data_IF_327300363296
#
_entry.id   IF_327300363296
#
_cell.length_a   1.000
_cell.length_b   1.000
_cell.length_c   1.000
_cell.angle_alpha   90.00
_cell.angle_beta   90.00
_cell.angle_gamma   90.00
#
_symmetry.space_group_name_H-M   'P 1'
#
loop_
_entity.id
_entity.type
_entity.pdbx_description
1 polymer ?
#
# COMPACT_ATOMS: atom_id res chain seq x y z
N UNK A 1 -15.04 1.70 -34.95
CA UNK A 1 -14.05 2.56 -34.09
C UNK A 1 -13.83 3.78 -33.60
N UNK A 2 -13.80 3.97 -32.24
CA UNK A 2 -14.37 5.13 -31.46
C UNK A 2 -12.74 6.15 -31.73
N UNK A 3 -12.35 7.05 -31.47
CA UNK A 3 -11.36 7.66 -31.78
C UNK A 3 -11.36 8.02 -30.12
N UNK A 4 -10.12 7.59 -29.84
CA UNK A 4 -9.54 7.47 -28.02
C UNK A 4 -8.63 8.42 -27.88
N UNK A 5 -8.52 9.20 -28.42
CA UNK A 5 -8.16 11.03 -28.60
C UNK A 5 -6.05 10.85 -28.14
N UNK A 6 -5.80 9.23 -28.71
CA UNK A 6 -4.69 9.16 -28.56
C UNK A 6 -4.03 7.57 -29.49
N UNK A 7 -3.07 7.93 -30.45
CA UNK A 7 -2.42 6.90 -31.20
C UNK A 7 -1.41 5.99 -30.28
N UNK A 8 -1.24 6.09 -29.09
CA UNK A 8 -0.52 5.37 -28.65
C UNK A 8 -1.44 4.32 -27.74
N UNK A 9 -0.67 2.81 -27.61
CA UNK A 9 -1.08 1.46 -27.85
C UNK A 9 -1.81 1.62 -26.36
N UNK A 10 -2.67 1.22 -25.90
CA UNK A 10 -2.88 0.70 -24.45
C UNK A 10 -2.51 -0.82 -24.17
N UNK A 11 -1.99 -0.75 -22.92
CA UNK A 11 -1.57 -1.90 -22.11
C UNK A 11 -2.11 -2.69 -21.29
N UNK A 12 -2.82 -1.89 -20.13
CA UNK A 12 -3.62 -2.72 -19.19
C UNK A 12 -4.68 -1.48 -18.93
N UNK A 13 -5.70 -2.22 -18.38
CA UNK A 13 -6.86 -1.34 -17.53
C UNK A 13 -7.72 -2.21 -16.70
N UNK A 14 -7.98 -1.43 -15.16
CA UNK A 14 -8.29 -1.63 -13.89
C UNK A 14 -9.71 -0.84 -13.62
N UNK A 15 -10.60 -1.86 -13.22
CA UNK A 15 -11.74 -0.27 -12.71
C UNK A 15 -11.48 -0.87 -10.94
N UNK A 16 -12.12 0.31 -10.17
CA UNK A 16 -11.89 0.77 -8.85
C UNK A 16 -12.08 1.81 -8.77
N UNK A 17 -12.37 2.11 -7.45
CA UNK A 17 -13.25 3.10 -6.51
C UNK A 17 -14.65 3.91 -7.68
N UNK A 18 -15.01 3.61 -8.52
CA UNK A 18 -15.73 3.84 -9.41
C UNK A 18 -15.61 4.27 -11.08
N UNK A 19 -14.16 4.10 -10.68
CA UNK A 19 -13.58 4.67 -11.97
C UNK A 19 -12.75 3.51 -12.78
N UNK A 20 -12.69 3.12 -14.03
CA UNK A 20 -11.99 2.69 -15.00
C UNK A 20 -10.75 3.50 -15.73
N UNK A 21 -9.55 2.85 -15.12
CA UNK A 21 -8.06 3.34 -15.84
C UNK A 21 -7.77 2.64 -16.72
N UNK A 22 -7.45 2.96 -17.73
CA UNK A 22 -6.50 2.60 -18.78
C UNK A 22 -4.49 3.04 -18.64
N UNK A 23 -3.79 1.80 -18.77
CA UNK A 23 -2.24 2.66 -19.09
C UNK A 23 -1.79 2.18 -20.54
N UNK A 24 -0.79 2.67 -21.11
CA UNK A 24 -0.08 1.97 -22.18
C UNK A 24 1.52 3.28 -22.49
N UNK A 25 1.80 3.63 -23.80
CA UNK A 25 2.66 3.64 -24.40
C UNK A 25 3.13 5.20 -23.82
N UNK A 26 4.20 5.79 -23.87
CA UNK A 26 4.67 6.83 -23.47
C UNK A 26 4.04 7.65 -22.74
N UNK A 27 3.65 7.05 -21.46
CA UNK A 27 3.28 7.06 -20.15
C UNK A 27 1.72 7.87 -20.35
N UNK A 28 0.94 7.04 -21.18
CA UNK A 28 -0.13 7.73 -21.35
C UNK A 28 -1.29 6.95 -20.30
N UNK A 29 -2.06 8.09 -19.71
CA UNK A 29 -3.02 7.32 -18.53
C UNK A 29 -4.32 8.16 -19.00
N UNK A 30 -5.32 6.78 -19.56
CA UNK A 30 -6.84 7.29 -19.51
C UNK A 30 -7.79 6.96 -18.28
N UNK A 31 -8.22 8.06 -17.64
CA UNK A 31 -9.74 7.59 -16.90
C UNK A 31 -10.77 7.99 -16.91
N UNK A 32 -12.04 7.08 -16.81
CA UNK A 32 -13.29 7.09 -17.15
C UNK A 32 -13.94 6.69 -15.78
N UNK A 33 -15.03 7.68 -15.74
CA UNK A 33 -15.85 7.03 -14.59
C UNK A 33 -17.21 6.40 -15.26
N UNK A 34 -17.26 6.35 -16.38
CA UNK A 34 -18.84 5.77 -17.07
C UNK A 34 -18.28 4.64 -17.96
N UNK A 35 -17.03 3.82 -18.41
CA UNK A 35 -16.38 3.48 -19.31
C UNK A 35 -16.52 4.13 -20.78
N UNK A 36 -17.17 4.85 -20.81
CA UNK A 36 -17.50 5.76 -22.04
C UNK A 36 -17.01 7.17 -22.44
N UNK A 37 -16.85 7.99 -21.65
CA UNK A 37 -16.07 9.33 -21.60
C UNK A 37 -14.92 9.23 -21.25
N UNK A 38 -13.71 9.15 -21.63
CA UNK A 38 -12.34 8.93 -21.31
C UNK A 38 -11.66 10.56 -21.15
N UNK A 39 -11.13 10.91 -20.19
CA UNK A 39 -9.64 11.96 -19.99
C UNK A 39 -8.40 11.62 -19.85
N UNK A 40 -8.11 12.14 -20.84
CA UNK A 40 -6.53 11.90 -20.69
C UNK A 40 -5.57 12.27 -19.12
N UNK A 41 -4.59 11.86 -18.53
CA UNK A 41 -4.04 12.04 -17.45
C UNK A 41 -2.78 12.09 -17.56
N UNK A 42 -2.20 13.49 -16.94
CA UNK A 42 -0.74 13.49 -16.88
C UNK A 42 0.17 12.53 -15.28
N UNK A 43 0.57 11.79 -16.05
CA UNK A 43 0.94 11.21 -15.06
C UNK A 43 2.38 11.78 -14.68
N UNK A 44 3.42 12.49 -15.22
CA UNK A 44 4.73 12.98 -15.35
C UNK A 44 5.59 11.37 -15.96
N UNK A 45 5.43 10.31 -15.84
CA UNK A 45 6.04 9.52 -17.19
C UNK A 45 5.99 9.44 -18.08
N UNK A 46 6.90 9.35 -18.74
CA UNK A 46 7.15 8.95 -20.51
C UNK A 46 7.35 8.40 -21.11
N UNK A 47 7.55 6.69 -20.21
CA UNK A 47 8.09 5.27 -20.98
C UNK A 47 6.55 4.77 -21.04
N UNK A 48 6.81 3.52 -21.17
CA UNK A 48 5.81 2.39 -21.41
C UNK A 48 5.22 1.78 -19.70
N UNK A 49 3.93 1.93 -19.59
CA UNK A 49 3.36 1.69 -18.56
C UNK A 49 2.79 0.22 -19.09
N UNK A 50 2.87 -0.68 -18.55
CA UNK A 50 3.05 -2.48 -19.12
C UNK A 50 1.55 -2.40 -18.30
N UNK A 51 1.32 -2.36 -17.04
CA UNK A 51 -0.10 -2.91 -16.08
C UNK A 51 -0.32 -2.12 -15.43
N UNK A 52 -1.59 -2.36 -15.08
CA UNK A 52 -2.65 -1.60 -13.76
C UNK A 52 -3.19 -1.86 -12.96
N UNK A 53 -3.43 -2.12 -11.88
CA UNK A 53 -4.37 -3.35 -11.07
C UNK A 53 -4.60 -1.93 -10.17
N UNK A 54 -6.16 -2.29 -9.45
CA UNK A 54 -6.39 -1.44 -8.06
C UNK A 54 -6.88 -2.47 -6.94
N UNK A 55 -6.69 -1.89 -5.94
CA UNK A 55 -6.98 -2.57 -4.67
C UNK A 55 -6.46 -1.80 -3.42
N UNK A 56 -7.77 -1.91 -2.27
CA UNK A 56 -6.66 -1.11 -1.31
C UNK A 56 -7.07 0.20 -1.10
N UNK A 57 -8.05 1.06 -1.72
CA UNK A 57 -8.47 2.43 -2.28
C UNK A 57 -7.09 2.72 -3.34
N UNK A 58 -6.18 2.08 -3.73
CA UNK A 58 -4.95 2.56 -4.52
C UNK A 58 -5.20 1.97 -5.53
N UNK A 59 -4.67 2.59 -6.69
CA UNK A 59 -4.35 2.17 -8.54
C UNK A 59 -3.02 2.26 -8.10
N UNK A 60 -2.26 1.04 -8.72
CA UNK A 60 -0.81 0.45 -8.88
C UNK A 60 -0.39 0.64 -10.50
N UNK A 61 0.22 1.50 -11.41
CA UNK A 61 0.50 1.29 -12.59
C UNK A 61 1.91 0.42 -12.40
N UNK A 62 2.18 0.05 -13.27
CA UNK A 62 3.96 -0.59 -13.66
C UNK A 62 4.51 -0.62 -14.95
N UNK A 63 5.76 -0.47 -15.14
CA UNK A 63 6.20 0.30 -16.27
C UNK A 63 7.84 0.04 -16.57
N UNK A 64 8.41 0.62 -17.65
CA UNK A 64 9.77 0.34 -17.88
C UNK A 64 10.43 1.48 -17.02
N UNK A 65 11.91 1.50 -17.30
CA UNK A 65 12.31 2.46 -16.85
C UNK A 65 12.48 3.84 -17.20
N UNK A 66 12.28 4.25 -15.69
CA UNK A 66 12.00 5.51 -15.59
C UNK A 66 13.56 6.36 -16.36
N UNK A 67 13.05 7.01 -16.90
CA UNK A 67 14.49 8.45 -17.21
C UNK A 67 15.28 8.85 -16.29
N UNK A 68 14.38 9.07 -15.11
CA UNK A 68 15.25 9.87 -13.70
C UNK A 68 16.43 8.90 -12.52
N UNK A 69 15.86 7.22 -12.93
CA UNK A 69 15.99 6.66 -12.18
C UNK A 69 16.94 5.37 -13.01
N UNK A 70 16.67 5.43 -14.37
CA UNK A 70 17.20 4.12 -14.91
C UNK A 70 16.68 2.83 -14.60
N UNK A 71 15.71 2.85 -13.79
CA UNK A 71 15.09 1.53 -13.18
C UNK A 71 13.63 1.59 -13.35
N UNK A 72 12.72 0.62 -13.42
CA UNK A 72 11.61 0.40 -13.62
C UNK A 72 10.68 1.29 -12.93
N UNK A 73 9.31 1.68 -13.46
CA UNK A 73 8.60 2.67 -12.62
C UNK A 73 7.31 1.79 -12.16
N UNK A 74 7.42 2.44 -10.66
CA UNK A 74 5.55 2.12 -9.88
C UNK A 74 5.01 3.06 -9.81
N UNK A 75 3.86 3.56 -10.45
CA UNK A 75 2.87 4.72 -10.14
C UNK A 75 1.62 4.13 -9.41
N UNK A 76 1.26 5.44 -8.41
CA UNK A 76 0.37 4.92 -7.16
C UNK A 76 -0.54 6.11 -7.48
N UNK A 77 -1.83 5.77 -7.29
CA UNK A 77 -2.83 6.77 -7.17
C UNK A 77 -4.14 6.36 -6.31
N UNK A 78 -4.44 7.27 -5.71
CA UNK A 78 -6.11 6.78 -4.94
C UNK A 78 -7.18 7.19 -6.13
N UNK A 79 -7.36 7.68 -6.43
CA UNK A 79 -8.04 8.45 -7.53
C UNK A 79 -8.47 8.72 -9.27
N UNK A 80 -7.28 7.64 -9.83
CA UNK A 80 -7.03 7.56 -11.36
C UNK A 80 -6.68 8.78 -11.67
N UNK A 81 -6.21 10.16 -11.24
CA UNK A 81 -5.66 11.24 -11.51
C UNK A 81 -4.76 11.91 -11.03
N UNK A 82 -4.54 11.96 -9.91
CA UNK A 82 -3.18 12.13 -9.53
C UNK A 82 -2.28 11.14 -9.01
N UNK A 83 -1.15 11.28 -10.08
CA UNK A 83 -0.06 9.62 -9.78
C UNK A 83 1.09 10.62 -8.85
N UNK A 84 1.58 9.08 -8.57
CA UNK A 84 2.48 9.54 -7.69
C UNK A 84 3.59 8.83 -8.31
N UNK A 85 5.11 9.01 -8.54
CA UNK A 85 6.13 8.14 -8.73
C UNK A 85 6.99 7.29 -7.70
N UNK A 86 6.88 5.76 -7.11
CA UNK A 86 7.57 5.29 -6.40
C UNK A 86 8.34 4.69 -7.04
N UNK A 87 10.08 4.34 -6.74
CA UNK A 87 11.07 3.76 -6.96
C UNK A 87 11.20 2.50 -6.43
N UNK A 88 10.80 0.83 -7.00
CA UNK A 88 10.57 -0.31 -6.43
C UNK A 88 11.95 -0.72 -6.35
N UNK A 89 13.21 -0.05 -6.57
CA UNK A 89 14.27 -0.34 -6.51
C UNK A 89 14.86 -0.65 -7.35
N UNK A 90 16.30 -1.54 -7.64
CA UNK A 90 17.06 -1.61 -8.95
C UNK A 90 16.42 -2.44 -9.63
N UNK A 91 15.27 -2.80 -9.94
CA UNK A 91 15.20 -3.88 -11.01
C UNK A 91 14.39 -3.23 -11.97
N UNK A 92 14.55 -4.35 -13.24
CA UNK A 92 14.35 -4.40 -14.59
C UNK A 92 12.92 -4.19 -14.78
N UNK A 93 12.09 -4.06 -16.27
CA UNK A 93 11.41 -3.29 -16.20
C UNK A 93 9.63 -4.65 -15.76
N UNK A 94 8.85 -3.75 -15.41
CA UNK A 94 7.85 -4.94 -14.11
C UNK A 94 6.63 -4.47 -15.66
N UNK A 95 6.11 -6.10 -15.76
CA UNK A 95 5.09 -6.27 -16.85
C UNK A 95 3.32 -6.41 -16.29
N UNK A 96 3.41 -6.83 -15.19
CA UNK A 96 2.19 -7.01 -14.30
C UNK A 96 1.91 -6.39 -12.97
N UNK A 97 1.12 -6.16 -12.50
CA UNK A 97 0.52 -6.10 -11.09
C UNK A 97 -0.52 -6.62 -10.85
N UNK A 98 -1.09 -7.37 -9.09
CA UNK A 98 -2.34 -7.61 -9.23
C UNK A 98 -2.61 -7.66 -8.09
N UNK A 99 -3.26 -7.04 -7.01
CA UNK A 99 -3.90 -7.35 -5.54
C UNK A 99 -4.82 -7.98 -5.28
N UNK A 100 -4.41 -8.87 -4.48
CA UNK A 100 -4.48 -10.02 -3.43
C UNK A 100 -3.94 -10.60 -1.92
N UNK A 101 -5.18 -10.87 -1.27
CA UNK A 101 -4.28 -11.67 0.22
C UNK A 101 -4.14 -10.11 0.62
N UNK A 102 -4.54 -8.82 0.89
CA UNK A 102 -4.17 -7.62 1.51
C UNK A 102 -2.58 -7.00 1.38
N UNK A 103 -1.99 -7.59 -0.07
CA UNK A 103 -1.06 -6.97 -0.82
C UNK A 103 -1.18 -6.66 -2.28
N UNK A 104 -0.18 -5.67 -2.86
CA UNK A 104 0.07 -6.01 -4.59
C UNK A 104 1.30 -6.53 -4.41
N UNK A 105 1.34 -7.56 -5.74
CA UNK A 105 2.36 -8.52 -6.36
C UNK A 105 2.11 -7.64 -7.56
N UNK A 106 3.88 -7.26 -8.15
CA UNK A 106 4.38 -7.33 -9.28
C UNK A 106 5.44 -8.06 -9.73
N UNK A 107 5.30 -8.23 -11.23
CA UNK A 107 5.94 -9.52 -11.86
C UNK A 107 6.61 -8.58 -13.09
N UNK A 108 8.40 -8.84 -13.70
CA UNK A 108 8.90 -8.43 -14.27
C UNK A 108 9.99 -8.98 -15.05
N UNK A 109 10.64 -8.61 -15.79
CA UNK A 109 11.95 -9.16 -15.96
C UNK A 109 12.58 -9.75 -15.28
N UNK A 110 13.86 -10.61 -15.40
CA UNK A 110 14.98 -11.25 -14.78
C UNK A 110 14.27 -11.72 -13.23
N UNK A 111 13.28 -12.82 -13.63
CA UNK A 111 12.41 -13.23 -12.53
C UNK A 111 11.94 -12.58 -11.45
N UNK A 112 12.07 -11.20 -11.69
CA UNK A 112 11.64 -9.98 -9.82
C UNK A 112 9.94 -10.47 -10.06
N UNK A 113 9.83 -10.46 -8.57
CA UNK A 113 8.66 -10.73 -7.97
C UNK A 113 8.96 -9.80 -6.81
N UNK A 114 8.46 -8.52 -6.79
CA UNK A 114 8.22 -8.07 -6.06
C UNK A 114 6.94 -7.96 -5.27
N UNK A 115 6.61 -7.44 -3.76
CA UNK A 115 5.39 -7.51 -2.66
C UNK A 115 5.71 -6.48 -2.21
N UNK A 116 4.26 -5.81 -2.21
CA UNK A 116 4.07 -4.65 -1.04
C UNK A 116 3.79 -5.12 0.19
N UNK A 117 4.31 -4.39 0.97
CA UNK A 117 4.07 -4.29 2.94
C UNK A 117 2.82 -4.88 2.35
N UNK A 118 2.17 -5.68 3.13
CA UNK A 118 0.98 -6.31 3.11
C UNK A 118 -0.22 -5.39 4.24
N UNK A 119 -1.19 -5.45 4.52
CA UNK A 119 -2.21 -5.08 5.57
C UNK A 119 -1.57 -5.17 6.95
N UNK A 120 -0.28 -6.44 6.84
CA UNK A 120 -0.02 -6.89 8.33
C UNK A 120 1.30 -6.51 8.51
N UNK A 121 2.27 -5.76 7.79
CA UNK A 121 3.23 -4.78 8.13
C UNK A 121 3.36 -3.92 8.89
N UNK A 122 2.67 -4.29 9.87
CA UNK A 122 2.59 -3.52 11.09
C UNK A 122 3.94 -4.12 11.63
N UNK A 123 4.80 -3.58 12.50
CA UNK A 123 5.16 -3.90 14.02
C UNK A 123 5.22 -3.37 15.30
N UNK A 124 5.07 -4.11 16.33
CA UNK A 124 5.00 -4.11 17.56
C UNK A 124 6.18 -3.89 18.32
N UNK A 125 6.81 -2.72 18.39
CA UNK A 125 8.34 -2.99 19.57
C UNK A 125 7.44 -2.60 21.04
N UNK A 126 8.49 -3.38 21.73
CA UNK A 126 8.13 -3.23 23.06
C UNK A 126 9.53 -2.00 23.48
N UNK A 127 9.39 -1.24 24.30
CA UNK A 127 10.43 0.02 24.52
C UNK A 127 10.90 -0.25 25.98
N UNK A 128 9.67 -1.25 26.78
CA UNK A 128 10.32 -0.95 28.54
C UNK A 128 9.56 -0.29 28.97
N UNK A 129 9.59 0.59 30.11
CA UNK A 129 9.45 1.21 31.46
C UNK A 129 9.87 2.30 31.25
N UNK A 130 8.51 3.56 31.22
CA UNK A 130 9.18 4.78 31.25
C UNK A 130 8.07 5.24 32.21
N UNK A 131 8.13 6.37 32.85
CA UNK A 131 7.64 6.81 33.79
C UNK A 131 6.35 6.82 34.31
N UNK A 132 5.79 6.50 33.37
CA UNK A 132 4.13 6.44 33.54
C UNK A 132 3.38 5.07 32.90
N UNK A 133 4.33 4.13 32.64
CA UNK A 133 4.00 2.44 32.31
C UNK A 133 4.89 2.12 31.18
N UNK A 134 4.14 0.82 30.90
CA UNK A 134 5.28 0.07 29.96
C UNK A 134 4.72 0.71 28.27
N UNK A 135 5.55 1.26 28.02
CA UNK A 135 6.08 1.69 26.52
C UNK A 135 5.99 0.95 25.01
N UNK A 136 5.19 1.07 24.37
CA UNK A 136 5.06 0.11 22.95
C UNK A 136 4.90 1.34 22.10
N UNK A 137 5.81 0.53 20.96
CA UNK A 137 5.73 1.55 19.30
C UNK A 137 5.04 1.04 18.29
N UNK A 138 3.81 1.37 18.06
CA UNK A 138 3.42 0.82 17.06
C UNK A 138 3.44 1.04 15.80
N UNK A 139 3.82 0.75 14.83
CA UNK A 139 4.43 1.31 13.16
C UNK A 139 3.46 0.41 12.06
N UNK A 140 2.75 0.86 11.63
CA UNK A 140 2.37 0.72 10.32
C UNK A 140 1.43 1.82 9.48
N UNK A 141 0.69 1.63 8.35
CA UNK A 141 0.00 2.79 7.69
C UNK A 141 -0.21 3.56 7.84
N UNK A 142 -0.46 5.42 8.05
CA UNK A 142 -1.47 6.47 8.25
C UNK A 142 -2.99 5.89 7.90
N UNK A 143 -3.69 5.89 9.01
CA UNK A 143 -5.02 5.43 8.64
C UNK A 143 -5.66 4.17 9.40
N UNK A 144 -4.16 3.03 9.25
CA UNK A 144 -4.64 1.65 9.61
C UNK A 144 -5.30 1.65 11.10
N UNK A 145 -5.95 0.62 11.21
CA UNK A 145 -6.73 0.35 12.39
C UNK A 145 -6.36 -0.78 13.09
N UNK A 146 -6.12 -0.57 14.75
CA UNK A 146 -5.78 -1.77 15.28
C UNK A 146 -5.90 -1.94 16.61
N UNK A 147 -6.10 -3.26 16.97
CA UNK A 147 -6.62 -3.03 18.92
C UNK A 147 -5.28 -4.22 19.29
N UNK A 148 -4.38 -3.02 20.26
CA UNK A 148 -3.56 -3.32 21.56
C UNK A 148 -4.22 -4.17 21.96
N UNK A 149 -3.93 -5.66 22.00
CA UNK A 149 -4.66 -6.43 23.31
C UNK A 149 -3.39 -6.85 24.55
N UNK A 150 -3.52 -7.37 25.38
CA UNK A 150 -2.59 -7.90 26.79
C UNK A 150 -2.93 -8.62 27.36
N UNK A 151 -1.81 -9.72 27.79
CA UNK A 151 -2.22 -10.64 28.53
C UNK A 151 -1.03 -11.13 29.63
N UNK A 152 -1.96 -11.33 30.42
CA UNK A 152 -1.30 -11.18 32.34
C UNK A 152 -0.59 -12.58 32.69
N UNK A 153 -1.14 -13.91 32.38
CA UNK A 153 -1.29 -14.64 32.77
C UNK A 153 -1.35 -15.30 31.13
N UNK A 154 -0.15 -17.08 31.50
CA UNK A 154 0.03 -17.36 29.99
C UNK A 154 -1.14 -18.57 30.05
N UNK A 155 -2.03 -17.79 29.54
CA UNK A 155 -3.47 -18.57 29.15
C UNK A 155 -3.99 -17.61 27.49
N UNK A 156 -3.78 -18.50 26.25
CA UNK A 156 -4.04 -17.95 25.31
C UNK A 156 -5.10 -17.78 24.85
N UNK A 157 -5.89 -17.68 25.85
CA UNK A 157 -7.71 -17.73 25.23
C UNK A 157 -8.02 -16.19 26.11
N UNK A 158 -7.56 -15.58 27.05
CA UNK A 158 -7.71 -14.10 28.23
C UNK A 158 -7.21 -13.14 27.37
N UNK A 159 -6.77 -12.85 26.21
CA UNK A 159 -6.67 -11.69 25.89
C UNK A 159 -7.74 -10.74 26.17
N UNK A 160 -7.02 -9.20 26.28
CA UNK A 160 -7.87 -7.83 26.89
C UNK A 160 -7.69 -6.99 25.81
N UNK A 161 -8.54 -6.52 25.09
CA UNK A 161 -8.48 -5.27 24.56
C UNK A 161 -7.91 -4.18 25.58
N UNK A 162 -6.94 -3.47 24.75
CA UNK A 162 -6.18 -1.97 26.03
C UNK A 162 -6.95 -1.01 25.58
N UNK A 163 -6.70 -1.10 24.14
CA UNK A 163 -7.41 0.61 22.94
C UNK A 163 -7.16 -0.09 21.62
N UNK A 164 -8.07 0.66 21.16
CA UNK A 164 -8.35 0.50 20.11
C UNK A 164 -7.41 1.37 19.36
N UNK A 165 -7.08 1.88 18.18
CA UNK A 165 -6.25 2.94 17.47
C UNK A 165 -6.10 2.84 15.90
N UNK A 166 -6.31 4.47 15.34
CA UNK A 166 -6.30 4.62 14.03
C UNK A 166 -4.55 5.23 13.80
N UNK A 167 -4.15 4.46 13.14
CA UNK A 167 -2.34 5.48 12.87
C UNK A 167 -2.70 6.82 12.34
N UNK A 168 -2.17 7.95 13.06
CA UNK A 168 -2.72 8.96 12.30
C UNK A 168 -0.98 9.48 11.66
N UNK A 169 -0.06 8.40 11.99
CA UNK A 169 0.89 8.62 11.46
C UNK A 169 1.67 7.25 10.94
N UNK A 170 2.92 6.95 10.39
CA UNK A 170 3.42 5.36 10.31
C UNK A 170 4.24 5.33 11.72
N UNK A 171 4.67 5.92 12.44
CA UNK A 171 4.60 4.75 14.03
C UNK A 171 3.79 6.01 14.90
N UNK A 172 3.19 5.24 16.10
CA UNK A 172 2.82 5.86 17.31
C UNK A 172 3.39 5.50 18.61
N UNK A 173 3.53 5.83 19.59
CA UNK A 173 4.20 5.58 20.81
C UNK A 173 2.77 5.64 21.65
N UNK A 174 2.94 4.62 22.45
CA UNK A 174 1.41 3.63 23.52
C UNK A 174 1.90 3.62 24.27
N UNK A 175 1.06 4.10 25.89
CA UNK A 175 1.80 3.16 27.33
C UNK A 175 0.41 2.98 27.86
N UNK A 176 1.13 1.86 28.11
CA UNK A 176 0.13 0.65 29.25
C UNK A 176 0.39 1.54 30.30
N UNK A 177 -0.35 1.99 31.47
CA UNK A 177 -0.30 2.45 32.78
C UNK A 177 -0.36 1.71 33.70
N UNK A 178 -1.59 0.10 33.36
CA UNK A 178 -1.65 -0.55 34.22
C UNK A 178 -0.63 -1.76 34.25
N UNK A 179 0.37 -1.64 33.31
CA UNK A 179 1.50 -2.30 33.47
C UNK A 179 2.29 -3.05 34.87
N UNK A 180 2.31 -1.76 35.41
CA UNK A 180 3.11 -1.79 37.08
C UNK A 180 2.53 -2.75 37.63
N UNK A 181 1.14 -3.09 37.60
CA UNK A 181 0.84 -4.01 38.59
C UNK A 181 0.46 -5.50 37.96
N UNK A 182 1.23 -5.68 37.19
CA UNK A 182 1.34 -7.24 36.86
C UNK A 182 2.97 -7.65 36.60
N UNK A 183 3.33 -8.80 37.11
CA UNK A 183 4.91 -9.28 37.27
C UNK A 183 5.02 -9.90 35.90
N UNK A 184 4.36 -10.15 34.99
CA UNK A 184 4.57 -10.69 33.75
C UNK A 184 3.42 -10.10 33.11
N UNK A 185 3.66 -9.69 31.83
CA UNK A 185 2.79 -8.93 30.34
C UNK A 185 3.36 -9.40 29.14
N UNK A 186 2.23 -9.61 28.56
CA UNK A 186 2.50 -9.88 27.11
C UNK A 186 1.15 -9.12 26.18
N UNK A 187 1.87 -8.88 24.94
CA UNK A 187 1.52 -7.84 24.02
C UNK A 187 1.15 -8.44 22.36
N UNK A 188 0.13 -8.09 22.07
CA UNK A 188 -0.22 -8.45 20.41
C UNK A 188 -0.92 -7.17 20.11
N UNK A 189 -0.71 -6.89 18.65
CA UNK A 189 -1.08 -6.48 17.82
C UNK A 189 -2.43 -7.04 16.87
N UNK A 190 -3.91 -6.79 16.67
CA UNK A 190 -4.36 -7.45 15.68
C UNK A 190 -4.89 -6.21 14.69
N UNK A 191 -5.62 -6.45 13.69
CA UNK A 191 -6.36 -5.53 12.55
C UNK A 191 -7.68 -6.18 12.90
N UNK A 192 -8.84 -5.38 13.40
CA UNK A 192 -10.04 -6.12 13.56
C UNK A 192 -10.44 -5.92 11.80
#
# INVERSE_FOLDING_TARGET
>A
KRPTGTTHTLSGVAYGNGRFVTVGNAGTIFASDDGTNWTSVNSGFQNILNGVTYGNGTFVAVGSASGSTGFSTILTSGDGYAWSERAPGSVQALRGAVYGNGSFLVVGDQSTILQSAGATDFRLTANGFGTTGFQLTVVGAPGSRYRLQALTYFNPSNWVDLITITNPQSAISLTDTTATMFPQRFYRLVSP
#
